data_IF_984664473174
#
_entry.id   IF_984664473174
#
_cell.length_a   1.000
_cell.length_b   1.000
_cell.length_c   1.000
_cell.angle_alpha   90.00
_cell.angle_beta   90.00
_cell.angle_gamma   90.00
#
_symmetry.space_group_name_H-M   'P 1'
#
loop_
_entity.id
_entity.type
_entity.pdbx_description
1 polymer ?
#
# COMPACT_ATOMS: atom_id res chain seq x y z
N UNK A 1 -26.16 23.81 -12.30
CA UNK A 1 -24.92 25.20 -13.36
C UNK A 1 -23.80 24.07 -13.37
N UNK A 2 -23.20 24.14 -14.35
CA UNK A 2 -21.74 23.39 -14.28
C UNK A 2 -21.12 24.88 -14.98
N UNK A 3 -20.28 25.08 -13.62
CA UNK A 3 -19.07 26.48 -13.44
C UNK A 3 -18.16 26.20 -14.98
N UNK A 4 -18.58 27.06 -16.01
CA UNK A 4 -17.70 27.79 -17.10
C UNK A 4 -15.99 27.28 -16.77
N UNK A 5 -15.15 26.88 -18.14
CA UNK A 5 -14.20 26.24 -17.77
C UNK A 5 -13.14 27.51 -17.51
N UNK A 6 -12.18 27.40 -16.42
CA UNK A 6 -11.75 28.62 -16.11
C UNK A 6 -10.47 28.70 -17.40
N UNK A 7 -10.27 29.98 -18.21
CA UNK A 7 -9.62 29.79 -19.53
C UNK A 7 -8.59 30.66 -18.60
N UNK A 8 -7.37 29.51 -19.12
CA UNK A 8 -5.64 29.71 -18.95
C UNK A 8 -5.17 30.88 -19.18
N UNK A 9 -5.96 31.71 -20.37
CA UNK A 9 -5.01 33.18 -20.25
C UNK A 9 -5.59 33.95 -19.58
N UNK A 10 -6.84 33.92 -18.71
CA UNK A 10 -7.00 35.18 -17.71
C UNK A 10 -7.18 35.03 -15.92
N UNK A 11 -6.46 33.52 -15.61
CA UNK A 11 -5.66 33.57 -14.60
C UNK A 11 -4.75 34.41 -13.90
N UNK A 12 -4.39 34.34 -12.27
CA UNK A 12 -3.53 35.00 -12.40
C UNK A 12 -2.10 34.08 -12.55
N UNK A 13 -0.94 34.70 -12.95
CA UNK A 13 0.17 33.99 -12.89
C UNK A 13 0.67 33.13 -11.69
N UNK A 14 0.44 32.02 -11.38
CA UNK A 14 0.69 31.13 -10.42
C UNK A 14 2.59 30.43 -11.12
N UNK A 15 3.03 29.93 -9.71
CA UNK A 15 4.21 29.63 -10.04
C UNK A 15 3.54 28.32 -11.18
N UNK A 16 2.82 27.37 -10.62
CA UNK A 16 2.50 26.53 -11.57
C UNK A 16 1.82 26.64 -12.51
N UNK A 17 1.29 27.88 -13.13
CA UNK A 17 1.01 28.26 -14.59
C UNK A 17 2.11 28.23 -15.78
N UNK A 18 3.27 29.38 -14.85
CA UNK A 18 4.52 29.73 -15.60
C UNK A 18 4.96 28.08 -16.08
N UNK A 19 5.09 27.11 -15.47
CA UNK A 19 5.81 26.35 -15.29
C UNK A 19 4.67 25.46 -17.06
N UNK A 20 3.66 25.37 -16.52
CA UNK A 20 2.75 24.85 -17.87
C UNK A 20 2.56 25.50 -19.06
N UNK A 21 2.53 27.03 -19.04
CA UNK A 21 2.38 28.22 -20.28
C UNK A 21 4.29 27.91 -20.64
N UNK A 22 5.40 27.37 -19.73
CA UNK A 22 6.90 26.92 -20.34
C UNK A 22 6.74 25.26 -21.12
N UNK A 23 6.26 24.71 -20.58
CA UNK A 23 5.37 23.52 -21.66
C UNK A 23 4.55 23.42 -22.94
N UNK A 24 3.96 24.07 -23.02
CA UNK A 24 2.96 24.70 -23.97
C UNK A 24 4.06 25.10 -25.25
N UNK A 25 4.74 26.29 -24.64
CA UNK A 25 5.74 27.26 -25.39
C UNK A 25 6.72 25.81 -26.66
N UNK A 26 6.59 24.49 -25.50
CA UNK A 26 7.97 23.80 -26.08
C UNK A 26 7.08 23.18 -27.07
N UNK A 27 5.97 23.18 -27.36
CA UNK A 27 5.22 22.28 -28.23
C UNK A 27 4.45 21.13 -27.19
N UNK A 28 4.49 20.46 -25.93
CA UNK A 28 4.43 19.67 -24.89
C UNK A 28 2.79 19.80 -24.67
N UNK A 29 1.74 18.59 -25.16
CA UNK A 29 0.52 19.02 -24.69
C UNK A 29 -0.22 19.51 -23.09
N UNK A 30 -0.98 20.00 -22.84
CA UNK A 30 -1.22 20.44 -21.63
C UNK A 30 -1.22 19.17 -20.92
N UNK A 31 -1.13 19.05 -19.66
CA UNK A 31 -1.36 18.24 -18.47
C UNK A 31 -0.28 17.16 -18.67
N UNK A 32 0.98 17.13 -20.10
CA UNK A 32 1.94 16.07 -19.71
C UNK A 32 2.96 15.99 -19.45
N UNK A 33 3.16 15.69 -18.11
CA UNK A 33 4.44 15.34 -17.75
C UNK A 33 5.82 15.93 -18.52
N UNK A 34 6.79 16.57 -18.27
CA UNK A 34 8.00 16.83 -19.23
C UNK A 34 8.56 15.57 -19.22
N UNK A 35 9.55 15.37 -20.52
CA UNK A 35 10.02 14.07 -21.08
C UNK A 35 10.54 13.43 -19.43
N UNK A 36 11.66 14.41 -18.98
CA UNK A 36 12.30 13.66 -17.46
C UNK A 36 11.85 13.61 -16.94
N UNK A 37 10.65 13.76 -16.49
CA UNK A 37 9.67 13.75 -15.12
C UNK A 37 8.82 11.87 -16.16
N UNK A 38 8.61 12.11 -17.27
CA UNK A 38 7.59 10.94 -17.46
C UNK A 38 8.61 9.47 -17.63
N UNK A 39 10.05 9.73 -18.60
CA UNK A 39 10.68 8.94 -18.65
C UNK A 39 11.29 8.14 -16.78
N UNK A 40 11.68 9.30 -15.95
CA UNK A 40 11.93 9.07 -14.26
C UNK A 40 10.98 8.00 -14.25
N UNK A 41 9.32 8.38 -14.48
CA UNK A 41 8.58 7.68 -13.93
C UNK A 41 7.96 5.95 -14.87
N UNK A 42 8.58 5.72 -15.47
CA UNK A 42 8.59 4.95 -16.52
C UNK A 42 9.62 3.96 -16.01
N UNK A 43 10.66 4.13 -15.47
CA UNK A 43 12.24 3.59 -15.52
C UNK A 43 11.48 3.10 -13.41
N UNK A 44 10.74 3.89 -12.52
CA UNK A 44 10.03 3.61 -11.52
C UNK A 44 9.75 2.55 -11.27
N UNK A 45 8.46 2.73 -12.34
CA UNK A 45 7.72 1.75 -12.82
C UNK A 45 8.22 0.20 -13.02
N UNK A 46 8.97 0.08 -13.90
CA UNK A 46 9.60 -0.69 -14.28
C UNK A 46 10.44 -1.77 -13.06
N UNK A 47 11.26 -0.87 -12.41
CA UNK A 47 11.53 -0.99 -11.41
C UNK A 47 11.28 -1.96 -10.47
N UNK A 48 10.05 -1.14 -10.17
CA UNK A 48 8.54 -1.66 -9.14
C UNK A 48 7.96 -3.46 -9.66
N UNK A 49 8.03 -3.35 -10.84
CA UNK A 49 7.29 -4.59 -11.76
C UNK A 49 8.95 -5.75 -11.81
N UNK A 50 9.81 -5.40 -11.48
CA UNK A 50 10.80 -6.25 -11.88
C UNK A 50 11.40 -6.72 -9.93
N UNK A 51 10.80 -6.32 -9.00
CA UNK A 51 11.00 -6.91 -7.95
C UNK A 51 10.95 -7.77 -7.70
N UNK A 52 11.67 -8.72 -6.58
CA UNK A 52 11.68 -10.52 -6.40
C UNK A 52 10.69 -10.34 -6.05
N UNK A 53 10.02 -11.48 -6.26
CA UNK A 53 8.31 -11.95 -5.61
C UNK A 53 8.55 -12.71 -4.25
N UNK A 54 9.57 -13.19 -3.65
CA UNK A 54 9.88 -14.41 -2.86
C UNK A 54 11.30 -13.71 -1.82
N UNK A 55 11.24 -12.79 -1.48
CA UNK A 55 11.69 -12.52 0.20
C UNK A 55 11.21 -13.06 1.61
N UNK A 56 12.19 -13.23 2.46
CA UNK A 56 11.82 -13.73 3.96
C UNK A 56 10.66 -13.37 4.29
N UNK A 57 10.52 -12.20 3.96
CA UNK A 57 8.73 -11.60 5.01
C UNK A 57 8.12 -11.94 3.87
N UNK A 58 7.88 -12.19 2.80
CA UNK A 58 7.00 -12.90 1.77
C UNK A 58 6.66 -14.00 2.49
N UNK A 59 7.64 -14.99 2.43
CA UNK A 59 7.88 -16.67 2.91
C UNK A 59 7.04 -16.64 4.36
N UNK A 60 7.03 -16.05 5.12
CA UNK A 60 7.21 -15.60 6.47
C UNK A 60 5.22 -15.20 6.15
N UNK A 61 5.42 -14.57 5.46
CA UNK A 61 3.79 -13.94 5.49
C UNK A 61 3.05 -15.37 5.21
N UNK A 62 3.47 -16.00 4.02
CA UNK A 62 2.52 -16.78 3.83
C UNK A 62 2.34 -18.12 4.57
N UNK A 63 3.34 -18.46 5.62
CA UNK A 63 3.38 -19.32 6.60
C UNK A 63 2.33 -19.26 7.50
N UNK A 64 2.43 -17.83 7.82
CA UNK A 64 1.26 -17.74 9.08
C UNK A 64 -0.08 -17.70 8.50
N UNK A 65 -0.27 -16.88 7.19
CA UNK A 65 -1.26 -17.05 6.87
C UNK A 65 -2.45 -18.77 6.57
N UNK A 66 -1.36 -19.25 6.05
CA UNK A 66 -1.10 -20.63 6.27
C UNK A 66 -1.67 -21.78 7.28
N UNK A 67 -1.07 -21.52 8.33
CA UNK A 67 -0.63 -21.98 9.70
C UNK A 67 -2.37 -21.39 10.56
N UNK A 68 -2.24 -20.14 10.30
CA UNK A 68 -3.25 -19.35 11.17
C UNK A 68 -4.87 -20.07 10.64
N UNK A 69 -4.60 -20.48 9.23
CA UNK A 69 -5.94 -21.11 8.39
C UNK A 69 -6.65 -22.48 8.93
N UNK A 70 -5.08 -22.88 9.20
CA UNK A 70 -4.85 -24.52 9.66
C UNK A 70 -5.48 -24.62 11.06
N UNK A 71 -5.53 -23.49 12.29
CA UNK A 71 -5.21 -23.50 13.39
C UNK A 71 -6.95 -23.34 13.49
N UNK A 72 -7.72 -22.02 12.28
CA UNK A 72 -8.88 -21.78 12.66
C UNK A 72 -9.62 -21.31 11.19
N UNK A 73 -10.05 -23.07 11.00
CA UNK A 73 -10.50 -22.58 9.57
C UNK A 73 -11.72 -21.95 9.33
N UNK A 74 -12.39 -21.20 9.84
CA UNK A 74 -13.79 -20.19 10.03
C UNK A 74 -13.37 -19.23 9.89
N UNK A 75 -12.16 -18.93 10.39
CA UNK A 75 -10.99 -17.71 9.76
C UNK A 75 -11.34 -17.04 8.38
N UNK A 76 -11.91 -15.30 8.00
CA UNK A 76 -11.35 -15.36 6.98
C UNK A 76 -9.85 -14.36 6.99
N UNK A 77 -8.91 -14.63 5.73
CA UNK A 77 -7.50 -14.43 6.24
C UNK A 77 -7.19 -14.19 4.67
N UNK A 78 -6.71 -12.58 4.87
CA UNK A 78 -6.67 -11.89 3.73
C UNK A 78 -4.93 -11.35 3.71
N UNK A 79 -4.33 -11.20 2.85
CA UNK A 79 -3.12 -10.62 2.52
C UNK A 79 -3.19 -9.48 2.23
N UNK A 80 -2.95 -8.47 2.79
CA UNK A 80 -3.00 -6.94 2.12
C UNK A 80 -1.72 -6.45 1.70
N UNK A 81 -1.84 -5.98 0.54
CA UNK A 81 -0.75 -5.53 -0.34
C UNK A 81 -1.10 -4.08 -0.32
N UNK A 82 0.10 -3.26 0.54
CA UNK A 82 0.35 -2.22 1.31
C UNK A 82 1.38 -1.90 0.14
N UNK A 83 1.32 -0.63 -0.45
CA UNK A 83 2.66 -0.03 -1.23
C UNK A 83 2.47 0.11 -3.29
N UNK A 84 3.59 0.26 -3.64
CA UNK A 84 4.03 0.68 -5.11
C UNK A 84 3.84 -0.62 -5.85
N UNK A 85 3.13 -0.62 -7.12
CA UNK A 85 3.49 -1.50 -8.12
C UNK A 85 3.51 -1.01 -9.76
N UNK A 86 4.63 -1.65 -10.39
CA UNK A 86 4.37 -1.30 -11.88
C UNK A 86 3.78 -2.13 -12.67
N UNK A 87 3.23 -1.90 -13.49
CA UNK A 87 2.41 -2.29 -14.87
C UNK A 87 2.07 -1.45 -16.22
N UNK A 88 2.04 -2.60 -16.99
CA UNK A 88 2.40 -2.06 -18.24
C UNK A 88 0.66 -2.18 -18.71
N UNK A 89 0.49 -0.83 -18.77
CA UNK A 89 -1.03 -0.13 -19.48
C UNK A 89 -0.92 -1.10 -20.89
N UNK A 90 -1.92 -2.38 -20.97
CA UNK A 90 -2.08 -2.86 -22.43
C UNK A 90 -2.81 -2.20 -23.17
N UNK A 91 -3.17 -0.97 -23.00
CA UNK A 91 -4.26 -0.32 -24.36
C UNK A 91 -2.81 0.67 -25.07
N UNK A 92 -2.33 1.38 -23.78
CA UNK A 92 -1.34 2.42 -24.41
C UNK A 92 -0.02 2.08 -24.27
N UNK A 93 0.41 0.88 -23.92
CA UNK A 93 1.79 0.30 -23.66
C UNK A 93 2.55 0.94 -22.92
N UNK A 94 2.19 1.99 -22.12
CA UNK A 94 2.93 2.87 -20.79
C UNK A 94 3.38 1.86 -19.75
N UNK A 95 4.37 2.14 -19.01
CA UNK A 95 4.50 1.91 -17.55
C UNK A 95 3.39 2.90 -16.79
N UNK A 96 2.30 2.23 -15.70
CA UNK A 96 2.16 2.82 -14.97
C UNK A 96 2.45 2.39 -13.52
N UNK A 97 2.12 3.49 -11.95
CA UNK A 97 2.75 3.51 -10.99
C UNK A 97 0.98 3.05 -10.79
N UNK A 98 0.77 1.74 -9.53
CA UNK A 98 -0.34 1.95 -8.70
C UNK A 98 0.09 1.90 -7.20
N UNK A 99 -0.86 2.62 -6.88
CA UNK A 99 -1.14 2.13 -4.97
C UNK A 99 -1.74 1.35 -4.58
N UNK A 100 -1.17 0.13 -3.43
CA UNK A 100 -2.48 -0.52 -3.24
C UNK A 100 -2.28 -0.37 -1.39
N UNK A 101 -3.66 -0.55 -1.12
CA UNK A 101 -4.10 -0.52 0.45
C UNK A 101 -4.05 0.64 0.96
N UNK A 102 -4.16 0.76 2.20
CA UNK A 102 -3.57 2.17 3.11
C UNK A 102 -2.50 2.23 3.26
N UNK A 103 -1.53 3.17 3.31
CA UNK A 103 -0.29 3.26 3.99
C UNK A 103 -0.31 3.32 5.66
N UNK A 104 0.59 2.20 5.87
CA UNK A 104 0.67 1.97 7.28
C UNK A 104 -0.04 0.93 7.37
N UNK A 105 -0.72 0.40 6.43
CA UNK A 105 -1.43 -0.75 7.21
C UNK A 105 -0.90 -2.46 7.10
N UNK A 106 -1.54 -3.08 7.97
CA UNK A 106 -0.75 -4.28 8.21
C UNK A 106 -0.43 -5.59 7.45
N UNK A 107 0.31 -6.58 7.20
CA UNK A 107 0.43 -7.11 6.55
C UNK A 107 -0.93 -8.05 6.32
N UNK A 108 -1.05 -8.86 7.10
CA UNK A 108 -2.01 -10.06 7.52
C UNK A 108 -3.65 -9.01 8.40
N UNK A 109 -4.80 -9.32 7.42
CA UNK A 109 -6.20 -9.20 7.86
C UNK A 109 -6.67 -10.76 8.14
N UNK A 110 -7.27 -11.01 9.68
CA UNK A 110 -7.98 -11.81 10.03
C UNK A 110 -8.94 -11.45 10.72
N UNK A 111 -10.18 -12.15 9.93
CA UNK A 111 -11.72 -11.72 10.52
C UNK A 111 -12.16 -13.07 11.50
N UNK A 112 -12.16 -13.31 12.73
CA UNK A 112 -12.88 -14.14 13.13
C UNK A 112 -13.65 -14.44 14.42
N UNK A 113 -14.94 -14.62 14.29
CA UNK A 113 -16.05 -14.42 14.99
C UNK A 113 -16.29 -12.92 15.50
N UNK A 114 -16.39 -12.46 14.40
CA UNK A 114 -16.50 -11.06 14.27
C UNK A 114 -15.30 -10.33 14.51
N UNK A 115 -14.55 -10.80 15.31
CA UNK A 115 -13.05 -9.87 15.60
C UNK A 115 -12.31 -9.66 14.20
N UNK A 116 -11.70 -8.43 13.91
CA UNK A 116 -11.00 -7.79 13.42
C UNK A 116 -9.28 -8.11 13.83
N UNK A 117 -8.70 -8.72 13.52
CA UNK A 117 -7.55 -8.75 14.08
C UNK A 117 -6.62 -8.33 12.95
N UNK A 118 -5.51 -7.37 12.78
CA UNK A 118 -4.00 -7.35 12.27
C UNK A 118 -3.14 -7.73 12.77
N UNK A 119 -2.52 -8.51 11.45
CA UNK A 119 -0.76 -8.79 12.27
C UNK A 119 0.13 -8.03 11.33
N UNK A 120 0.91 -7.49 11.69
CA UNK A 120 2.07 -6.59 10.59
C UNK A 120 3.46 -7.90 10.85
N UNK A 121 3.69 -8.07 9.67
CA UNK A 121 4.89 -9.62 9.92
C UNK A 121 6.43 -8.27 9.64
N UNK A 122 6.95 -8.54 10.44
CA UNK A 122 8.38 -8.38 10.46
C UNK A 122 9.36 -9.61 10.39
N UNK A 123 10.06 -9.49 9.57
CA UNK A 123 11.25 -10.44 9.03
C UNK A 123 12.47 -10.00 10.00
N UNK A 124 13.11 -11.32 11.08
CA UNK A 124 13.48 -10.98 11.72
C UNK A 124 15.02 -10.68 11.18
N UNK A 125 15.51 -11.36 10.43
CA UNK A 125 16.64 -10.84 9.06
C UNK A 125 16.66 -9.36 8.63
N UNK A 126 15.76 -8.58 8.37
CA UNK A 126 15.81 -7.45 8.13
C UNK A 126 15.97 -6.83 9.24
N UNK A 127 15.54 -6.54 10.22
CA UNK A 127 16.13 -5.86 11.40
C UNK A 127 14.53 -4.55 11.46
N UNK A 128 13.65 -4.89 10.55
CA UNK A 128 12.61 -3.37 10.00
C UNK A 128 11.92 -3.50 10.95
N UNK A 129 11.53 -1.78 11.65
CA UNK A 129 11.27 -1.44 12.96
C UNK A 129 9.78 -0.81 11.83
N UNK A 130 8.63 -0.68 12.99
CA UNK A 130 7.15 0.01 12.83
C UNK A 130 7.88 0.71 12.31
N UNK A 131 6.80 1.89 10.97
CA UNK A 131 6.73 2.89 10.65
C UNK A 131 6.10 4.08 11.43
N UNK A 132 6.29 5.05 11.34
CA UNK A 132 5.29 6.35 11.82
C UNK A 132 3.87 5.95 11.52
N UNK A 133 3.93 5.95 9.94
CA UNK A 133 2.65 5.13 9.36
C UNK A 133 1.92 4.14 9.76
N UNK A 134 2.24 3.44 10.22
CA UNK A 134 2.20 1.83 10.66
C UNK A 134 1.46 2.14 11.99
N UNK A 135 3.06 2.79 13.06
CA UNK A 135 1.85 3.22 14.22
C UNK A 135 0.58 4.19 14.58
N UNK A 136 0.29 5.23 13.49
CA UNK A 136 -0.88 5.92 13.24
C UNK A 136 -1.66 5.32 12.94
N UNK A 137 -1.87 3.73 12.08
CA UNK A 137 -2.84 3.05 11.74
C UNK A 137 -3.49 2.11 12.67
N UNK A 138 -2.23 1.85 13.47
CA UNK A 138 -2.61 1.12 14.21
C UNK A 138 -3.60 1.38 15.32
N UNK A 139 -3.20 2.44 15.73
CA UNK A 139 -3.94 2.96 16.52
C UNK A 139 -5.06 3.44 15.99
N UNK A 140 -5.41 3.85 15.23
CA UNK A 140 -6.87 4.23 14.58
C UNK A 140 -7.49 2.54 14.61
N UNK A 141 -6.68 1.53 14.17
CA UNK A 141 -7.81 0.28 13.96
C UNK A 141 -8.09 -0.33 15.11
N UNK A 142 -7.03 -0.26 16.71
CA UNK A 142 -7.21 -0.36 18.13
C UNK A 142 -8.51 0.32 18.83
N UNK A 143 -8.95 1.77 18.19
CA UNK A 143 -10.03 2.20 18.34
C UNK A 143 -10.93 2.14 17.81
N UNK A 144 -10.97 1.87 16.93
CA UNK A 144 -11.86 0.65 16.42
C UNK A 144 -12.45 -0.53 16.75
N UNK A 145 -11.73 -1.34 17.62
CA UNK A 145 -12.21 -2.27 18.38
C UNK A 145 -11.31 -3.38 17.92
N UNK A 146 -10.69 -2.99 17.14
CA UNK A 146 -9.37 -4.05 16.36
C UNK A 146 -8.69 -4.48 17.88
N UNK A 147 -7.81 -5.67 17.10
CA UNK A 147 -6.44 -6.23 17.51
C UNK A 147 -5.19 -6.20 17.16
N UNK A 148 -3.83 -5.48 17.40
CA UNK A 148 -3.41 -5.60 16.18
C UNK A 148 -2.03 -6.19 17.20
N UNK A 149 -0.91 -6.62 15.88
CA UNK A 149 0.39 -7.40 16.63
C UNK A 149 1.46 -7.04 15.87
N UNK A 150 2.39 -6.93 15.74
CA UNK A 150 3.70 -7.17 15.50
C UNK A 150 4.22 -8.41 15.64
N UNK A 151 4.56 -9.18 14.26
CA UNK A 151 5.01 -10.59 14.87
C UNK A 151 6.16 -11.40 14.04
N UNK A 152 6.75 -11.94 13.96
CA UNK A 152 7.86 -12.46 13.80
C UNK A 152 8.13 -13.96 13.65
N UNK A 153 7.45 -14.46 13.75
CA UNK A 153 7.07 -15.75 13.75
C UNK A 153 5.99 -16.77 13.43
N UNK A 154 5.53 -17.96 13.02
CA UNK A 154 4.12 -18.42 13.04
C UNK A 154 3.47 -18.76 14.21
N UNK A 155 4.96 -18.91 15.45
CA UNK A 155 4.08 -18.84 16.71
C UNK A 155 3.44 -17.55 17.43
N UNK A 156 4.10 -16.70 17.59
CA UNK A 156 3.86 -15.61 17.45
C UNK A 156 2.52 -14.59 17.04
N UNK A 157 2.40 -15.10 15.91
CA UNK A 157 0.68 -15.12 14.94
C UNK A 157 0.29 -15.35 15.49
N UNK A 158 0.14 -16.78 15.79
CA UNK A 158 -0.87 -17.93 16.42
C UNK A 158 -1.06 -17.43 18.08
N UNK A 159 -0.17 -17.09 18.53
CA UNK A 159 -0.42 -16.71 19.81
C UNK A 159 -1.15 -15.08 19.93
N UNK A 160 -0.41 -14.33 19.09
CA UNK A 160 -1.74 -13.27 18.97
C UNK A 160 -3.34 -13.38 18.91
N UNK A 161 -3.39 -14.49 17.35
CA UNK A 161 -4.88 -14.81 17.51
C UNK A 161 -5.19 -15.17 18.81
N UNK A 162 -4.79 -16.42 19.47
CA UNK A 162 -5.31 -16.55 20.65
C UNK A 162 -5.59 -15.41 21.75
N UNK A 163 -4.60 -14.60 21.89
CA UNK A 163 -5.23 -13.37 22.81
C UNK A 163 -6.10 -12.68 22.14
N UNK A 164 -6.20 -12.26 20.89
CA UNK A 164 -7.14 -11.39 20.54
C UNK A 164 -8.63 -12.42 20.84
N UNK A 165 -8.65 -13.33 20.61
CA UNK A 165 -9.77 -14.27 21.20
C UNK A 165 -10.53 -14.37 22.20
N UNK A 166 -9.42 -14.17 23.20
CA UNK A 166 -9.53 -13.92 24.91
C UNK A 166 -10.22 -12.61 24.97
N UNK A 167 -10.16 -11.69 24.58
CA UNK A 167 -10.86 -10.01 24.81
C UNK A 167 -12.29 -10.46 24.17
N UNK A 168 -12.97 -11.36 23.74
CA UNK A 168 -14.01 -11.41 22.99
C UNK A 168 -14.78 -12.52 24.04
N UNK A 169 -14.54 -13.27 24.68
CA UNK A 169 -14.46 -13.89 25.85
C UNK A 169 -15.07 -13.11 27.04
#
# INVERSE_FOLDING_TARGET
MLKPPIDPYTAPLTAGNLDELTRIARGQAPGQPNAAAYEAQQRAAVALAARPKTTPHARLTKQIMREVKRAHPTARIEKRNVGRGGYKDKRTGDWRILQFGQVGESDIRVTLQGLAIALEVKAIETRDQQRDSQIRWQARFERAGGYYAVVHSVEEALTAVKRAMERIR
#
